data_IF_433326097453
#
_entry.id   IF_433326097453
#
_cell.length_a   1.000
_cell.length_b   1.000
_cell.length_c   1.000
_cell.angle_alpha   90.00
_cell.angle_beta   90.00
_cell.angle_gamma   90.00
#
_symmetry.space_group_name_H-M   'P 1'
#
loop_
_entity.id
_entity.type
_entity.pdbx_description
1 polymer ?
#
# COMPACT_ATOMS: atom_id res chain seq x y z
N UNK A 1 -25.96 -18.20 -36.48
CA UNK A 1 -25.96 -17.87 -35.08
C UNK A 1 -24.56 -17.66 -34.50
N UNK A 2 -23.93 -17.12 -34.52
CA UNK A 2 -22.53 -16.55 -33.96
C UNK A 2 -22.40 -16.20 -32.23
N UNK A 3 -22.30 -17.39 -31.45
CA UNK A 3 -22.08 -17.66 -30.44
C UNK A 3 -20.35 -16.94 -29.68
N UNK A 4 -20.36 -15.95 -29.54
CA UNK A 4 -19.49 -15.11 -28.95
C UNK A 4 -19.35 -14.63 -27.87
N UNK A 5 -19.16 -15.54 -26.67
CA UNK A 5 -19.13 -15.27 -25.49
C UNK A 5 -17.83 -13.88 -25.03
N UNK A 6 -18.50 -12.73 -25.19
CA UNK A 6 -17.71 -11.56 -24.65
C UNK A 6 -17.50 -11.43 -23.24
N UNK A 7 -15.68 -11.56 -23.13
CA UNK A 7 -15.07 -11.86 -21.89
C UNK A 7 -14.45 -10.66 -21.56
N UNK A 8 -14.61 -9.94 -20.58
CA UNK A 8 -14.22 -8.47 -19.80
C UNK A 8 -12.86 -8.58 -19.10
N UNK A 9 -11.85 -8.17 -19.07
CA UNK A 9 -10.75 -8.08 -18.17
C UNK A 9 -10.59 -7.05 -17.38
N UNK A 10 -10.30 -7.10 -16.17
CA UNK A 10 -10.54 -6.15 -15.06
C UNK A 10 -8.91 -5.30 -15.00
N UNK A 11 -8.45 -4.51 -14.96
CA UNK A 11 -7.54 -3.57 -14.37
C UNK A 11 -6.68 -4.19 -13.01
N UNK A 12 -5.86 -5.03 -13.14
CA UNK A 12 -5.39 -6.08 -12.19
C UNK A 12 -4.66 -7.18 -12.53
N UNK A 13 -3.56 -7.14 -11.61
CA UNK A 13 -3.13 -8.47 -11.48
C UNK A 13 -3.54 -9.56 -11.18
N UNK A 14 -3.44 -11.21 -11.23
CA UNK A 14 -3.53 -12.20 -10.26
C UNK A 14 -2.53 -12.87 -10.00
N UNK A 15 -2.21 -12.71 -8.71
CA UNK A 15 -1.32 -13.34 -7.92
C UNK A 15 -1.44 -14.58 -7.81
N UNK A 16 -0.60 -15.47 -7.57
CA UNK A 16 -1.14 -17.27 -6.84
C UNK A 16 0.01 -17.27 -5.84
N UNK A 17 0.25 -16.25 -5.27
CA UNK A 17 1.44 -16.14 -4.18
C UNK A 17 0.39 -16.95 -3.06
N UNK A 18 0.42 -17.88 -1.69
CA UNK A 18 0.13 -18.47 -0.99
C UNK A 18 0.34 -17.10 0.37
N UNK A 19 -0.58 -16.93 0.70
CA UNK A 19 -0.57 -16.29 2.50
C UNK A 19 -0.29 -17.52 3.74
N UNK A 20 1.16 -17.63 3.77
CA UNK A 20 1.79 -19.07 3.96
C UNK A 20 2.78 -18.34 5.54
N UNK A 21 2.15 -17.75 6.09
CA UNK A 21 2.54 -16.99 7.77
C UNK A 21 4.37 -16.69 7.46
N UNK A 22 4.35 -16.00 6.47
CA UNK A 22 5.35 -15.51 5.92
C UNK A 22 6.13 -14.18 7.06
N UNK A 23 7.75 -14.41 7.56
CA UNK A 23 7.64 -13.14 8.58
C UNK A 23 7.78 -12.09 7.98
N UNK A 24 7.09 -10.92 8.34
CA UNK A 24 6.86 -9.24 8.05
C UNK A 24 8.44 -9.20 7.88
N UNK A 25 8.75 -8.41 6.30
CA UNK A 25 9.73 -7.45 6.26
C UNK A 25 9.54 -6.44 7.53
N UNK A 26 10.81 -6.37 7.63
CA UNK A 26 11.57 -5.12 9.07
C UNK A 26 10.50 -3.77 8.56
N UNK A 27 10.07 -3.14 9.59
CA UNK A 27 9.48 -1.91 9.72
C UNK A 27 9.16 -0.89 10.91
N UNK A 28 9.55 -0.11 10.20
CA UNK A 28 10.10 1.34 11.35
C UNK A 28 8.66 1.89 11.31
N UNK A 29 7.89 2.88 12.64
CA UNK A 29 6.98 3.29 12.25
C UNK A 29 6.98 4.77 12.59
N UNK A 30 6.97 5.52 11.52
CA UNK A 30 7.07 7.17 12.05
C UNK A 30 6.16 7.79 11.94
N UNK A 31 5.88 8.86 12.55
CA UNK A 31 5.06 9.37 13.03
C UNK A 31 5.36 10.97 12.55
N UNK A 32 3.98 11.37 11.50
CA UNK A 32 3.83 13.16 10.68
C UNK A 32 2.89 13.60 11.70
N UNK A 33 3.08 14.98 11.99
CA UNK A 33 2.21 15.51 11.97
C UNK A 33 1.64 16.86 10.65
N UNK A 34 0.38 16.95 10.59
CA UNK A 34 -0.34 17.64 9.74
C UNK A 34 -0.51 19.50 10.26
N UNK A 35 -0.78 19.97 8.65
CA UNK A 35 -0.74 21.43 9.28
C UNK A 35 -2.05 22.00 10.51
N UNK A 36 -2.78 21.13 10.34
CA UNK A 36 -3.92 20.83 10.78
C UNK A 36 -3.74 20.28 12.27
N UNK A 37 -2.40 20.35 12.56
CA UNK A 37 -2.71 19.15 13.92
C UNK A 37 -2.34 18.02 14.28
N UNK A 38 -3.58 17.22 13.30
CA UNK A 38 -3.40 15.74 13.42
C UNK A 38 -2.36 14.88 13.15
N UNK A 39 -1.71 14.25 14.06
CA UNK A 39 -0.51 13.01 13.58
C UNK A 39 -1.25 12.02 13.66
N UNK A 40 -0.50 11.07 12.80
CA UNK A 40 -0.43 9.97 11.61
C UNK A 40 0.63 9.47 11.80
N UNK A 41 -0.10 7.71 11.99
CA UNK A 41 1.36 6.79 11.67
C UNK A 41 1.75 6.28 10.76
N UNK A 42 2.81 6.24 10.20
CA UNK A 42 3.46 5.63 8.57
C UNK A 42 4.27 4.53 8.65
N UNK A 43 4.10 3.62 8.43
CA UNK A 43 4.69 2.05 8.25
C UNK A 43 6.06 2.27 7.24
N UNK A 44 6.95 2.22 7.49
CA UNK A 44 8.36 2.37 6.37
C UNK A 44 9.16 1.32 6.60
N UNK A 45 9.91 0.66 5.24
CA UNK A 45 10.12 -0.77 5.15
C UNK A 45 11.74 0.26 6.61
N UNK A 46 12.67 -0.89 7.42
CA UNK A 46 13.92 -0.53 7.30
C UNK A 46 14.84 0.11 7.53
N UNK A 47 14.61 -0.20 6.24
CA UNK A 47 16.12 0.42 4.90
C UNK A 47 15.67 1.97 4.45
N UNK A 48 14.58 2.33 4.61
CA UNK A 48 13.36 3.43 3.72
C UNK A 48 14.20 4.65 4.24
N UNK A 49 14.87 5.82 3.79
CA UNK A 49 15.48 7.01 3.57
C UNK A 49 13.72 7.77 4.42
N UNK A 50 14.11 8.23 5.65
CA UNK A 50 12.37 8.78 6.33
C UNK A 50 12.62 10.44 5.60
N UNK A 51 11.72 10.87 4.70
CA UNK A 51 11.65 11.75 4.32
C UNK A 51 11.38 13.07 5.34
N UNK A 52 11.28 14.71 5.35
CA UNK A 52 10.61 15.30 6.31
C UNK A 52 9.41 15.43 6.77
N UNK A 53 9.05 15.37 5.13
CA UNK A 53 7.61 15.66 5.20
C UNK A 53 6.85 14.60 4.11
N UNK A 54 5.52 14.34 4.43
CA UNK A 54 4.84 13.23 4.15
C UNK A 54 3.27 13.54 3.69
N UNK A 55 2.74 12.89 2.83
CA UNK A 55 1.61 13.67 2.20
C UNK A 55 0.77 13.32 3.23
N UNK A 56 -0.24 13.98 4.12
CA UNK A 56 -1.05 13.48 4.92
C UNK A 56 -2.33 13.12 4.44
N UNK A 57 -2.86 11.88 5.67
CA UNK A 57 -3.99 10.90 4.96
C UNK A 57 -5.12 11.69 4.71
N UNK A 58 -5.47 12.51 5.15
CA UNK A 58 -6.98 13.87 4.61
C UNK A 58 -6.36 15.00 3.31
N UNK A 59 -5.68 14.42 2.80
CA UNK A 59 -4.99 15.51 1.73
C UNK A 59 -4.59 16.42 1.90
#
# INVERSE_FOLDING_TARGET
MADRVLRGSRLGAVSYETDRNHDLAPRQMITYRCSNGEEFVVPFSHDAEIPQTWICKNG
#
